data_IF_291652516229
#
_entry.id   IF_291652516229
#
_cell.length_a   1.000
_cell.length_b   1.000
_cell.length_c   1.000
_cell.angle_alpha   90.00
_cell.angle_beta   90.00
_cell.angle_gamma   90.00
#
_symmetry.space_group_name_H-M   'P 1'
#
loop_
_entity.id
_entity.type
_entity.pdbx_description
1 polymer ?
#
# COMPACT_ATOMS: atom_id res chain seq x y z
N UNK A 1 -11.24 14.62 -8.53
CA UNK A 1 -11.90 13.74 -7.83
C UNK A 1 -11.91 12.42 -8.08
N UNK A 2 -11.78 11.44 -6.97
CA UNK A 2 -11.94 9.72 -7.75
C UNK A 2 -13.41 9.24 -7.77
N UNK A 3 -14.55 10.01 -8.21
CA UNK A 3 -15.71 9.33 -8.33
C UNK A 3 -15.80 8.30 -9.47
N UNK A 4 -16.36 6.90 -8.88
CA UNK A 4 -17.39 6.77 -7.12
C UNK A 4 -16.37 6.32 -6.19
N UNK A 5 -15.20 5.92 -6.66
CA UNK A 5 -13.76 5.68 -5.77
C UNK A 5 -12.69 4.92 -6.15
N UNK A 6 -11.91 4.90 -5.94
CA UNK A 6 -10.18 4.53 -5.95
C UNK A 6 -10.73 2.97 -6.29
N UNK A 7 -10.44 2.62 -7.76
CA UNK A 7 -9.71 1.15 -8.38
C UNK A 7 -8.41 0.42 -7.40
N UNK A 8 -7.73 1.27 -7.42
CA UNK A 8 -6.50 1.49 -6.64
C UNK A 8 -5.68 2.10 -5.93
N UNK A 9 -4.69 2.10 -4.74
CA UNK A 9 -4.25 2.54 -4.36
C UNK A 9 -2.59 2.42 -4.59
N UNK A 10 -1.75 2.97 -4.84
CA UNK A 10 -0.01 2.47 -5.16
C UNK A 10 0.32 3.49 -3.64
N UNK A 11 1.08 2.09 -3.18
CA UNK A 11 1.84 2.91 -2.38
C UNK A 11 3.46 3.20 -2.57
N UNK A 12 3.97 4.77 -2.72
CA UNK A 12 5.09 4.05 -3.39
C UNK A 12 6.33 4.03 -2.65
N UNK A 13 7.54 3.36 -2.57
CA UNK A 13 8.52 3.14 -1.86
C UNK A 13 10.00 3.23 -2.44
N UNK A 14 10.96 4.30 -1.85
CA UNK A 14 12.01 3.99 -2.56
C UNK A 14 12.86 2.88 -2.60
N UNK A 15 13.47 2.20 -3.21
CA UNK A 15 15.00 1.13 -2.41
C UNK A 15 15.84 1.35 -2.48
N UNK A 16 16.26 2.86 -2.81
CA UNK A 16 17.37 3.67 -2.70
C UNK A 16 17.96 4.75 -1.76
N UNK A 17 16.96 4.59 -1.03
CA UNK A 17 17.05 5.09 0.29
C UNK A 17 16.60 4.09 1.85
N UNK A 18 17.73 4.37 3.08
CA UNK A 18 17.67 3.62 4.08
C UNK A 18 15.45 4.38 4.63
N UNK A 19 15.30 2.62 4.97
CA UNK A 19 13.82 2.80 5.39
C UNK A 19 13.70 3.74 6.57
N UNK A 20 13.13 4.58 6.67
CA UNK A 20 13.29 5.75 7.89
C UNK A 20 11.79 5.44 8.14
N UNK A 21 11.03 6.27 9.33
CA UNK A 21 10.45 6.39 10.95
C UNK A 21 9.49 6.96 9.75
N UNK A 22 9.43 7.93 8.69
CA UNK A 22 8.46 8.32 8.21
C UNK A 22 7.54 6.73 7.37
N UNK A 23 8.76 5.92 6.37
CA UNK A 23 7.72 5.43 5.72
C UNK A 23 7.21 4.00 6.66
N UNK A 24 7.53 3.74 8.14
CA UNK A 24 6.99 3.44 9.26
C UNK A 24 5.78 3.81 9.30
N UNK A 25 5.82 5.08 9.49
CA UNK A 25 4.52 5.80 9.36
C UNK A 25 3.49 5.78 8.74
N UNK A 26 3.94 5.92 7.47
CA UNK A 26 2.91 5.37 5.69
C UNK A 26 1.96 4.27 5.75
N UNK A 27 2.42 3.03 6.68
CA UNK A 27 1.80 1.84 6.95
C UNK A 27 0.79 2.35 8.07
N UNK A 28 1.17 2.85 9.12
CA UNK A 28 0.26 2.55 10.15
C UNK A 28 -0.83 4.14 9.43
N UNK A 29 -0.35 5.16 9.08
CA UNK A 29 -0.84 6.09 8.16
C UNK A 29 -2.11 5.70 7.09
N UNK A 30 -1.76 4.92 6.37
CA UNK A 30 -2.35 3.85 5.28
C UNK A 30 -4.03 3.12 6.43
N UNK A 31 -3.49 2.71 7.41
CA UNK A 31 -4.12 1.95 8.00
C UNK A 31 -5.45 2.90 9.01
N UNK A 32 -4.74 4.35 9.64
CA UNK A 32 -5.43 4.93 10.57
C UNK A 32 -5.82 6.66 9.63
N UNK A 33 -6.07 6.33 8.37
CA UNK A 33 -6.46 7.41 7.60
C UNK A 33 -7.61 6.61 6.88
N UNK A 34 -7.52 5.58 6.13
CA UNK A 34 -8.15 4.82 4.95
C UNK A 34 -8.83 3.44 5.16
N UNK A 35 -8.24 3.17 6.77
CA UNK A 35 -8.55 1.60 7.45
C UNK A 35 -8.17 0.59 6.67
N UNK A 36 -8.51 -0.72 6.99
CA UNK A 36 -7.70 -1.99 6.81
C UNK A 36 -8.56 -2.36 5.92
N UNK A 37 -9.87 -1.86 5.19
CA UNK A 37 -10.42 -2.06 3.89
C UNK A 37 -9.43 -1.62 2.54
N UNK A 38 -8.60 -0.33 2.86
CA UNK A 38 -7.87 0.18 1.90
C UNK A 38 -6.89 -0.62 1.33
N UNK A 39 -6.06 -1.38 2.16
CA UNK A 39 -5.25 -2.05 2.48
C UNK A 39 -5.78 -3.48 0.92
N UNK A 40 -7.18 -4.13 0.79
CA UNK A 40 -7.28 -4.39 0.04
C UNK A 40 -7.13 -4.06 -1.71
N UNK A 41 -7.04 -2.44 -2.14
CA UNK A 41 -7.03 -2.21 -2.81
C UNK A 41 -5.78 -1.11 -3.08
N UNK A 42 -4.89 -1.76 -2.33
CA UNK A 42 -3.53 -0.97 -2.56
C UNK A 42 -2.35 -2.08 -2.91
N UNK A 43 -1.62 -2.00 -4.07
CA UNK A 43 -0.14 -2.18 -4.42
C UNK A 43 0.89 -1.56 -3.91
N UNK A 44 2.23 -2.59 -3.07
CA UNK A 44 3.08 -1.59 -2.77
C UNK A 44 3.90 -1.13 -4.30
N UNK A 45 4.54 -0.28 -4.69
CA UNK A 45 4.88 0.64 -5.88
C UNK A 45 6.57 0.72 -4.89
N UNK A 46 7.87 -0.47 -5.48
CA UNK A 46 8.94 -0.17 -5.32
C UNK A 46 9.28 0.30 -6.68
N UNK A 47 10.36 1.66 -6.07
CA UNK A 47 10.65 2.54 -7.13
C UNK A 47 12.57 2.77 -6.95
N UNK A 48 13.01 2.85 -8.17
CA UNK A 48 14.23 2.56 -8.29
C UNK A 48 15.14 1.13 -7.69
N UNK A 49 14.48 0.20 -8.00
CA UNK A 49 15.20 -1.39 -8.08
C UNK A 49 16.17 -1.76 -8.82
N UNK A 50 16.70 -0.83 -9.65
CA UNK A 50 17.40 -0.80 -10.07
C UNK A 50 19.07 -0.31 -9.29
N UNK A 51 18.70 0.09 -8.33
CA UNK A 51 19.70 0.56 -7.40
C UNK A 51 19.60 -0.34 -5.89
N UNK A 52 18.71 -1.48 -6.10
CA UNK A 52 18.98 -2.68 -5.40
C UNK A 52 20.14 -3.72 -5.66
N UNK A 53 21.00 -3.40 -5.02
CA UNK A 53 22.26 -4.50 -4.87
C UNK A 53 21.88 -6.18 -4.64
N UNK A 54 20.45 -6.43 -5.23
CA UNK A 54 20.42 -7.82 -4.70
C UNK A 54 18.63 -8.10 -5.31
N UNK A 55 18.05 -9.17 -4.96
CA UNK A 55 16.65 -9.62 -5.59
C UNK A 55 15.85 -9.07 -4.48
N UNK A 56 14.18 -8.61 -4.84
CA UNK A 56 13.34 -8.10 -4.29
C UNK A 56 13.15 -9.08 -2.60
N UNK A 57 13.22 -10.34 -2.92
CA UNK A 57 12.67 -11.45 -2.67
C UNK A 57 13.44 -11.21 -0.70
N UNK A 58 15.02 -11.09 -1.48
CA UNK A 58 16.13 -10.98 -0.05
C UNK A 58 15.92 -9.90 0.79
N UNK A 59 15.37 -8.77 -0.04
CA UNK A 59 15.40 -7.18 0.55
C UNK A 59 14.35 -7.16 1.23
N UNK A 60 13.17 -8.23 1.28
CA UNK A 60 11.92 -8.12 1.45
C UNK A 60 12.14 -9.08 2.75
N UNK A 61 13.43 -10.57 2.90
CA UNK A 61 13.13 -11.35 4.14
C UNK A 61 13.92 -10.45 4.90
N UNK A 62 15.07 -9.64 4.40
CA UNK A 62 15.91 -8.98 5.10
C UNK A 62 15.29 -7.62 6.28
N UNK A 63 14.02 -7.14 5.34
CA UNK A 63 13.69 -5.71 5.92
C UNK A 63 11.85 -6.70 6.05
N UNK A 64 12.02 -6.76 7.73
CA UNK A 64 10.83 -7.32 8.31
C UNK A 64 9.61 -6.42 8.01
N UNK A 65 9.78 -5.24 8.25
CA UNK A 65 8.73 -4.14 8.33
C UNK A 65 8.04 -4.44 7.11
N UNK A 66 8.89 -4.16 6.10
CA UNK A 66 8.24 -3.95 4.61
C UNK A 66 7.60 -5.47 4.15
N UNK A 67 8.29 -6.45 4.02
CA UNK A 67 7.37 -7.77 4.62
C UNK A 67 6.66 -8.04 4.84
N UNK A 68 6.34 -7.37 5.85
CA UNK A 68 4.81 -7.11 6.96
C UNK A 68 3.92 -5.82 6.07
N UNK A 69 4.43 -5.33 5.75
CA UNK A 69 3.53 -4.33 4.84
C UNK A 69 3.23 -5.24 3.74
N UNK A 70 3.91 -5.64 2.97
CA UNK A 70 3.63 -6.06 1.67
C UNK A 70 2.68 -7.43 1.90
N UNK A 71 2.96 -7.64 3.22
CA UNK A 71 1.52 -9.44 3.94
C UNK A 71 0.08 -8.30 3.88
N UNK A 72 0.32 -7.18 4.66
CA UNK A 72 -1.22 -6.80 5.03
C UNK A 72 -1.50 -5.88 3.63
N UNK A 73 -1.08 -5.94 2.53
CA UNK A 73 -1.15 -5.75 0.97
C UNK A 73 -1.94 -6.55 0.59
N UNK A 74 -1.94 -8.24 1.12
CA UNK A 74 -1.91 -9.35 0.40
C UNK A 74 -0.64 -9.61 -0.73
N UNK A 75 0.21 -9.56 -0.25
CA UNK A 75 1.25 -10.04 -1.43
C UNK A 75 1.71 -9.01 -2.22
N UNK A 76 1.04 -7.84 -2.51
CA UNK A 76 1.10 -7.18 -3.70
C UNK A 76 2.04 -6.35 -3.96
N UNK A 77 3.06 -6.32 -4.55
CA UNK A 77 3.86 -5.35 -5.36
C UNK A 77 4.36 -4.98 -6.62
N UNK A 78 4.56 -4.03 -7.25
CA UNK A 78 5.78 -4.02 -8.23
C UNK A 78 7.09 -3.33 -8.49
N UNK A 79 7.80 -3.43 -8.94
CA UNK A 79 9.17 -2.64 -9.30
C UNK A 79 8.85 -2.06 -10.05
N UNK A 80 9.73 -1.05 -10.09
CA UNK A 80 8.89 0.47 -11.24
C UNK A 80 10.44 0.74 -11.46
N UNK A 81 10.83 0.93 -13.05
CA UNK A 81 12.18 2.00 -13.27
C UNK A 81 11.69 3.15 -13.46
N UNK A 82 11.44 4.38 -12.84
CA UNK A 82 11.06 5.29 -13.47
C UNK A 82 11.99 5.93 -14.67
N UNK A 83 13.18 5.32 -15.02
CA UNK A 83 14.28 5.95 -15.42
C UNK A 83 14.09 5.00 -17.13
N UNK A 84 13.24 4.11 -17.14
CA UNK A 84 13.15 3.06 -18.04
C UNK A 84 11.97 3.70 -18.84
N UNK A 85 11.82 3.79 -20.23
CA UNK A 85 11.08 3.98 -20.57
C UNK A 85 10.03 3.18 -21.47
N UNK A 86 10.42 1.67 -21.04
CA UNK A 86 10.08 0.33 -21.49
C UNK A 86 8.58 0.82 -20.82
N UNK A 87 7.56 0.10 -22.39
CA UNK A 87 5.86 0.30 -21.72
C UNK A 87 5.80 -1.00 -20.66
N UNK A 88 6.09 -2.19 -21.15
CA UNK A 88 5.87 -3.62 -20.66
C UNK A 88 6.08 -3.44 -18.50
N UNK A 89 6.32 -2.52 -18.16
CA UNK A 89 6.14 -1.91 -16.61
C UNK A 89 4.85 -1.58 -16.70
N UNK A 90 4.56 -0.39 -17.13
CA UNK A 90 3.43 -0.28 -16.89
C UNK A 90 2.09 -0.98 -17.54
N UNK A 91 2.53 -1.47 -18.17
CA UNK A 91 1.39 -3.19 -18.61
C UNK A 91 1.39 -4.14 -17.81
N UNK A 92 2.42 -4.49 -16.74
CA UNK A 92 2.19 -5.44 -15.94
C UNK A 92 1.41 -5.11 -14.60
N UNK A 93 1.76 -3.52 -14.35
CA UNK A 93 1.66 -2.99 -13.24
C UNK A 93 -0.67 -3.00 -13.73
N UNK A 94 -0.55 -2.22 -14.51
CA UNK A 94 -2.08 -2.86 -14.42
C UNK A 94 -2.34 -3.81 -14.99
N UNK A 95 -1.96 -5.41 -15.37
CA UNK A 95 -2.55 -6.67 -14.99
C UNK A 95 -2.76 -6.75 -13.61
N UNK A 96 -1.74 -6.51 -12.75
CA UNK A 96 -1.54 -6.54 -11.32
C UNK A 96 -3.06 -6.10 -10.70
N UNK A 97 -3.39 -4.80 -11.23
CA UNK A 97 -4.37 -4.03 -10.76
C UNK A 97 -5.64 -4.66 -11.25
N UNK A 98 -5.86 -5.11 -12.23
CA UNK A 98 -6.71 -6.23 -13.16
C UNK A 98 -7.44 -7.09 -12.04
N UNK A 99 -6.35 -7.84 -11.53
CA UNK A 99 -6.23 -8.84 -10.71
C UNK A 99 -6.93 -8.89 -9.71
N UNK A 100 -6.56 -7.70 -8.66
CA UNK A 100 -6.34 -7.31 -7.78
C UNK A 100 -8.36 -6.66 -7.30
N UNK A 101 -8.49 -6.12 -8.89
CA UNK A 101 -10.23 -5.76 -8.74
C UNK A 101 -10.40 -6.80 -8.95
N UNK A 102 -10.73 -7.54 -9.47
CA UNK A 102 -11.53 -8.87 -10.06
C UNK A 102 -11.59 -9.53 -8.65
N UNK A 103 -10.52 -9.57 -7.53
CA UNK A 103 -10.72 -10.52 -6.62
C UNK A 103 -11.25 -9.58 -5.50
N UNK A 104 -11.44 -8.32 -5.46
CA UNK A 104 -12.02 -7.25 -4.81
C UNK A 104 -14.06 -7.56 -5.73
N UNK A 105 -14.19 -8.49 -6.40
CA UNK A 105 -15.33 -8.23 -6.83
C UNK A 105 -15.90 -7.77 -8.04
N UNK A 106 -14.54 -6.97 -8.48
CA UNK A 106 -14.84 -5.89 -9.86
C UNK A 106 -15.11 -4.57 -8.80
N UNK A 107 -15.19 -4.39 -8.16
CA UNK A 107 -15.58 -2.81 -6.91
C UNK A 107 -14.25 -2.25 -7.05
N UNK A 108 -14.77 -0.83 -6.64
CA UNK A 108 -13.63 0.32 -6.10
C UNK A 108 -13.98 0.40 -4.95
N UNK A 109 -12.78 0.89 -4.47
CA UNK A 109 -13.29 1.34 -2.60
C UNK A 109 -14.49 2.45 -2.66
N UNK A 110 -15.14 2.20 -1.59
CA UNK A 110 -16.49 2.94 -1.79
C UNK A 110 -15.87 3.95 -0.85
N UNK A 111 -17.03 5.01 -0.97
CA UNK A 111 -17.38 6.27 0.07
C UNK A 111 -18.04 5.66 1.82
N UNK A 112 -18.08 4.48 1.60
CA UNK A 112 -18.69 3.29 2.59
C UNK A 112 -18.05 3.17 3.69
N UNK A 113 -16.93 2.45 2.79
CA UNK A 113 -15.63 1.85 3.47
C UNK A 113 -14.78 2.98 3.90
N UNK A 114 -14.94 4.13 3.43
CA UNK A 114 -13.94 5.35 3.82
C UNK A 114 -14.79 5.69 5.42
N UNK A 115 -15.95 5.81 5.07
CA UNK A 115 -16.90 6.14 6.41
C UNK A 115 -16.50 5.46 7.87
N UNK A 116 -16.90 4.05 7.35
CA UNK A 116 -16.38 3.07 8.28
C UNK A 116 -15.11 3.05 8.71
N UNK A 117 -14.07 3.25 7.79
CA UNK A 117 -13.00 3.65 8.45
C UNK A 117 -12.91 3.95 9.31
N UNK A 118 -13.03 5.54 9.19
CA UNK A 118 -13.07 6.77 9.78
C UNK A 118 -14.03 7.17 11.15
N UNK A 119 -15.27 6.38 11.33
CA UNK A 119 -15.92 5.54 12.56
C UNK A 119 -14.50 5.01 13.38
N UNK A 120 -14.33 3.97 12.79
CA UNK A 120 -13.46 3.21 13.86
C UNK A 120 -12.02 3.94 13.98
N UNK A 121 -11.70 4.52 13.27
CA UNK A 121 -10.24 5.40 13.40
C UNK A 121 -10.79 6.31 15.15
N UNK A 122 -11.77 6.80 14.54
CA UNK A 122 -12.17 7.97 15.88
C UNK A 122 -12.60 7.32 17.13
N UNK A 123 -13.07 6.06 16.82
CA UNK A 123 -13.63 4.82 18.33
C UNK A 123 -11.93 4.59 19.01
N UNK A 124 -11.21 4.02 17.93
CA UNK A 124 -9.78 4.07 18.73
C UNK A 124 -9.03 5.30 20.07
N UNK A 125 -8.98 6.82 18.96
CA UNK A 125 -8.78 7.66 19.77
C UNK A 125 -9.05 7.93 20.88
N UNK A 126 -11.07 8.06 20.68
CA UNK A 126 -11.47 8.14 22.06
C UNK A 126 -11.33 6.99 22.92
N UNK A 127 -11.01 5.58 23.12
CA UNK A 127 -10.34 4.69 23.65
C UNK A 127 -9.05 4.67 24.30
N UNK A 128 -8.26 5.49 23.45
CA UNK A 128 -6.57 5.29 23.58
C UNK A 128 -6.26 6.64 25.21
N UNK A 129 -7.35 7.65 24.38
CA UNK A 129 -7.43 8.79 25.09
C UNK A 129 -7.83 8.91 26.51
N UNK A 130 -9.08 7.95 26.88
CA UNK A 130 -9.63 6.92 28.28
C UNK A 130 -8.72 6.53 28.90
N UNK A 131 -7.97 5.19 27.97
CA UNK A 131 -6.73 4.92 28.78
C UNK A 131 -5.29 5.44 29.44
N UNK A 132 -5.48 6.64 28.91
CA UNK A 132 -4.39 7.29 29.34
C UNK A 132 -4.65 8.19 30.07
N UNK A 133 -6.09 8.35 30.91
CA UNK A 133 -6.15 9.52 32.55
C UNK A 133 -6.17 8.31 33.55
#
# INVERSE_FOLDING_TARGET
MSVPGPHAFLMVIRLDVKFTDEEKNTVKWMQDNFGEEAARYTIILFTRGDQLHMSIEKFLTKNKQINELVRQCGGRYHIFNNIDKNPAQVTELFKKIDIMVKKNGGEHYTNKMYKEAQKKIMMKKVEDTALSK
#
